data_IF_632836407414
#
_entry.id   IF_632836407414
#
_cell.length_a   1.000
_cell.length_b   1.000
_cell.length_c   1.000
_cell.angle_alpha   90.00
_cell.angle_beta   90.00
_cell.angle_gamma   90.00
#
_symmetry.space_group_name_H-M   'P 1'
#
loop_
_entity.id
_entity.type
_entity.pdbx_description
1 polymer ?
#
# COMPACT_ATOMS: atom_id res chain seq x y z
N UNK A 1 14.93 11.98 -14.46
CA UNK A 1 13.66 11.81 -14.66
C UNK A 1 12.88 13.30 -14.64
N UNK A 2 12.73 13.45 -15.46
CA UNK A 2 12.15 14.87 -15.86
C UNK A 2 10.82 15.28 -15.27
N UNK A 3 10.51 16.12 -14.66
CA UNK A 3 8.94 16.88 -14.44
C UNK A 3 8.02 15.93 -13.90
N UNK A 4 8.42 15.44 -12.30
CA UNK A 4 6.53 15.15 -11.45
C UNK A 4 6.59 16.39 -11.16
N UNK A 5 5.50 17.08 -12.00
CA UNK A 5 4.80 17.94 -11.45
C UNK A 5 4.88 18.07 -9.49
N UNK A 6 5.07 19.06 -8.86
CA UNK A 6 5.50 19.02 -7.55
C UNK A 6 4.17 19.13 -7.18
N UNK A 7 2.71 19.32 -7.90
CA UNK A 7 1.54 19.28 -6.92
C UNK A 7 0.53 18.84 -7.60
N UNK A 8 0.89 17.80 -8.65
CA UNK A 8 -0.22 16.55 -8.83
C UNK A 8 -0.56 16.04 -8.02
N UNK A 9 -2.01 15.47 -7.94
CA UNK A 9 -2.64 15.00 -7.10
C UNK A 9 -2.17 13.52 -7.04
N UNK A 10 -2.48 12.68 -5.76
CA UNK A 10 -1.64 11.40 -5.79
C UNK A 10 -2.34 10.56 -6.97
N UNK A 11 -1.06 9.90 -7.66
CA UNK A 11 -1.45 8.18 -8.73
C UNK A 11 -1.61 7.48 -7.96
N UNK A 12 -2.74 6.75 -8.72
CA UNK A 12 -2.70 5.31 -8.17
C UNK A 12 -2.72 4.45 -8.74
N UNK A 13 -1.26 3.35 -8.65
CA UNK A 13 -1.19 2.71 -9.78
C UNK A 13 -2.02 1.09 -9.33
N UNK A 14 -2.61 0.33 -9.70
CA UNK A 14 -3.86 -0.30 -9.55
C UNK A 14 -2.59 -1.88 -10.02
N UNK A 15 -3.12 -3.00 -9.61
CA UNK A 15 -2.87 -3.84 -9.80
C UNK A 15 -3.71 -4.71 -10.96
N UNK A 16 -3.43 -5.13 -11.86
CA UNK A 16 -4.35 -5.78 -13.43
C UNK A 16 -5.04 -6.41 -12.79
N UNK A 17 -6.77 -7.18 -12.88
CA UNK A 17 -7.62 -8.00 -11.72
C UNK A 17 -6.80 -9.56 -12.07
N UNK A 18 -6.51 -9.38 -13.17
CA UNK A 18 -5.79 -11.07 -13.56
C UNK A 18 -4.48 -11.72 -12.68
N UNK A 19 -3.97 -10.85 -11.79
CA UNK A 19 -2.86 -10.67 -11.03
C UNK A 19 -3.19 -11.65 -9.93
N UNK A 20 -4.42 -11.29 -9.31
CA UNK A 20 -5.28 -11.34 -8.34
C UNK A 20 -6.14 -12.94 -8.21
N UNK A 21 -6.97 -12.75 -9.20
CA UNK A 21 -7.30 -13.94 -9.64
C UNK A 21 -8.20 -14.70 -8.50
N UNK A 22 -8.77 -13.93 -7.97
CA UNK A 22 -9.34 -14.38 -6.57
C UNK A 22 -11.21 -13.54 -6.38
N UNK A 23 -11.81 -13.60 -7.65
CA UNK A 23 -12.86 -13.49 -7.98
C UNK A 23 -13.83 -12.13 -7.46
N UNK A 24 -12.65 -11.21 -6.72
CA UNK A 24 -13.15 -10.04 -6.03
C UNK A 24 -13.09 -8.97 -7.11
N UNK A 25 -14.40 -8.53 -6.76
CA UNK A 25 -14.38 -7.23 -8.06
C UNK A 25 -13.72 -5.95 -7.30
N UNK A 26 -13.33 -5.27 -6.77
CA UNK A 26 -12.57 -4.42 -6.57
C UNK A 26 -10.97 -4.69 -6.61
N UNK A 27 -10.40 -3.49 -6.73
CA UNK A 27 -9.09 -3.91 -7.24
C UNK A 27 -8.12 -3.19 -6.10
N UNK A 28 -6.45 -3.35 -5.97
CA UNK A 28 -5.64 -3.32 -5.64
C UNK A 28 -4.90 -2.31 -5.90
N UNK A 29 -4.59 -1.09 -4.95
CA UNK A 29 -4.02 0.25 -5.79
C UNK A 29 -2.72 0.50 -4.66
N UNK A 30 -1.89 1.06 -5.05
CA UNK A 30 -0.67 1.49 -4.32
C UNK A 30 -0.50 2.99 -4.90
N UNK A 31 -0.57 3.86 -3.81
CA UNK A 31 -0.72 5.62 -3.87
C UNK A 31 0.48 6.14 -2.68
N UNK A 32 0.53 7.42 -2.38
CA UNK A 32 1.70 7.88 -1.68
C UNK A 32 0.15 8.38 -0.90
N UNK A 33 1.18 9.15 0.73
CA UNK A 33 0.53 9.54 1.27
C UNK A 33 -0.44 10.66 0.71
N UNK A 34 -1.53 10.75 0.85
CA UNK A 34 -2.65 11.82 0.87
C UNK A 34 -1.80 12.90 1.88
N UNK A 35 -2.40 14.22 1.39
CA UNK A 35 -1.66 15.52 2.08
C UNK A 35 0.04 15.46 2.54
N UNK A 36 0.84 14.84 1.64
CA UNK A 36 1.85 14.87 1.79
C UNK A 36 2.86 16.14 1.93
N UNK A 37 3.71 16.31 3.40
CA UNK A 37 4.68 17.17 2.79
C UNK A 37 5.82 17.37 3.52
N UNK A 38 6.72 17.98 3.23
CA UNK A 38 8.06 18.56 3.93
C UNK A 38 9.34 17.51 2.92
N UNK A 39 9.99 17.85 3.44
CA UNK A 39 11.36 17.22 2.18
C UNK A 39 11.56 15.92 1.84
N UNK A 40 11.77 15.51 0.40
CA UNK A 40 11.90 14.31 0.19
C UNK A 40 12.92 13.52 0.83
N UNK A 41 12.85 12.43 1.25
CA UNK A 41 14.04 11.50 1.69
C UNK A 41 14.63 11.11 0.89
N UNK A 42 14.02 10.90 -0.53
CA UNK A 42 14.53 9.98 -1.62
C UNK A 42 14.64 10.90 -2.67
N UNK A 43 14.23 11.95 -3.20
CA UNK A 43 14.53 13.29 -4.09
C UNK A 43 15.40 14.51 -3.46
N UNK A 44 16.55 14.24 -3.54
CA UNK A 44 17.53 15.45 -2.82
C UNK A 44 16.65 16.99 -3.64
N UNK A 45 16.44 18.10 -2.72
CA UNK A 45 15.70 18.94 -3.23
C UNK A 45 14.63 19.05 -3.62
N UNK A 46 13.90 17.94 -3.05
CA UNK A 46 12.44 18.07 -3.27
C UNK A 46 11.81 17.96 -2.22
N UNK A 47 10.76 18.98 -2.29
CA UNK A 47 9.50 19.31 -1.20
C UNK A 47 7.80 19.45 -1.24
N UNK A 48 7.39 18.72 -0.90
CA UNK A 48 5.87 18.16 -0.91
C UNK A 48 5.37 19.42 -0.50
N UNK A 49 4.35 19.46 -0.77
CA UNK A 49 3.21 20.68 -0.06
C UNK A 49 1.17 20.12 -1.26
N UNK A 50 1.04 18.80 -0.73
CA UNK A 50 0.37 18.33 -1.37
C UNK A 50 -0.92 18.67 -0.43
N UNK A 51 -2.00 18.95 -1.03
CA UNK A 51 -2.96 19.29 0.01
C UNK A 51 -4.10 17.99 0.28
N UNK A 52 -4.17 17.99 1.50
CA UNK A 52 -5.53 16.76 1.99
C UNK A 52 -6.36 16.73 0.83
N UNK A 53 -6.88 17.76 0.60
CA UNK A 53 -8.60 17.45 0.91
C UNK A 53 -8.49 17.60 -0.70
N UNK A 54 -7.88 17.82 -1.48
CA UNK A 54 -7.36 17.63 -2.98
C UNK A 54 -7.11 16.37 -3.13
N UNK A 55 -6.10 15.91 -2.51
CA UNK A 55 -5.75 14.60 -2.26
C UNK A 55 -6.44 13.51 -2.64
N UNK A 56 -7.55 13.81 -1.51
CA UNK A 56 -8.39 12.89 -1.16
C UNK A 56 -9.67 12.50 -2.27
N UNK A 57 -10.35 13.93 -2.55
CA UNK A 57 -11.09 14.10 -3.65
C UNK A 57 -10.46 13.28 -4.96
N UNK A 58 -9.04 13.25 -5.23
CA UNK A 58 -8.79 12.59 -6.27
C UNK A 58 -8.48 10.78 -6.46
N UNK A 59 -8.24 10.77 -4.96
CA UNK A 59 -8.73 9.29 -4.72
C UNK A 59 -10.02 8.58 -5.17
N UNK A 60 -10.68 9.49 -4.27
CA UNK A 60 -12.34 9.02 -4.50
C UNK A 60 -12.19 9.03 -6.30
N UNK A 61 -12.25 10.39 -6.98
CA UNK A 61 -12.07 9.99 -8.30
C UNK A 61 -11.52 8.76 -8.87
N UNK A 62 -10.57 8.46 -8.79
CA UNK A 62 -9.61 7.07 -8.90
C UNK A 62 -10.59 5.95 -8.49
N UNK A 63 -11.58 5.81 -8.07
CA UNK A 63 -12.49 4.99 -7.51
C UNK A 63 -12.17 4.17 -5.95
N UNK A 64 -11.09 4.80 -5.28
CA UNK A 64 -10.85 4.43 -4.44
C UNK A 64 -12.11 4.89 -2.82
N UNK A 65 -12.32 3.72 -2.55
CA UNK A 65 -13.23 4.09 -1.21
C UNK A 65 -12.81 3.40 0.33
N UNK A 66 -12.20 2.90 0.16
CA UNK A 66 -11.04 2.14 1.40
C UNK A 66 -9.84 2.59 0.72
N UNK A 67 -8.99 3.03 2.57
CA UNK A 67 -7.19 3.45 2.48
C UNK A 67 -7.18 2.97 3.19
N UNK A 68 -5.86 1.87 2.84
CA UNK A 68 -5.19 1.27 4.09
C UNK A 68 -3.67 2.00 4.68
N UNK A 69 -3.50 2.42 5.50
CA UNK A 69 -2.85 3.75 5.73
C UNK A 69 -1.71 2.83 6.92
N UNK A 70 -0.45 2.76 6.00
CA UNK A 70 1.05 2.11 6.59
C UNK A 70 1.54 3.16 7.25
N UNK A 71 1.02 4.65 7.65
CA UNK A 71 2.23 5.33 8.00
C UNK A 71 2.46 5.42 9.64
N UNK A 72 3.32 5.12 10.54
CA UNK A 72 3.68 5.57 11.91
C UNK A 72 2.57 6.82 12.61
N UNK A 73 2.01 6.84 13.55
CA UNK A 73 1.40 7.93 14.08
C UNK A 73 2.37 9.30 14.22
N UNK A 74 3.62 8.97 14.78
CA UNK A 74 4.32 9.98 14.60
C UNK A 74 4.90 10.51 12.80
N UNK A 75 5.21 9.56 12.46
CA UNK A 75 5.68 10.21 10.42
C UNK A 75 4.30 10.70 10.14
N UNK A 76 2.92 9.94 10.89
CA UNK A 76 1.79 10.97 10.38
C UNK A 76 1.56 13.00 10.56
N UNK A 77 1.74 12.68 11.97
CA UNK A 77 1.63 14.03 12.79
C UNK A 77 2.98 14.72 11.99
N UNK A 78 4.20 14.52 11.60
CA UNK A 78 5.47 14.79 11.06
C UNK A 78 5.38 15.56 9.48
N UNK A 79 4.86 14.61 8.85
CA UNK A 79 4.73 14.43 7.21
C UNK A 79 3.64 14.62 6.59
N UNK A 80 2.01 14.01 7.37
CA UNK A 80 1.36 14.35 6.70
C UNK A 80 0.16 15.36 7.52
N UNK A 81 -0.83 14.68 7.80
CA UNK A 81 -1.99 15.37 8.35
C UNK A 81 -3.02 14.19 9.21
N UNK A 82 -2.87 14.69 11.04
CA UNK A 82 -2.94 14.14 11.89
C UNK A 82 -4.85 13.89 11.94
N UNK A 83 -5.39 14.92 11.08
CA UNK A 83 -6.94 14.80 10.45
C UNK A 83 -7.36 14.11 9.42
N UNK A 84 -6.69 13.37 8.56
CA UNK A 84 -6.55 12.67 7.67
C UNK A 84 -7.83 11.77 7.23
N UNK A 85 -7.76 10.52 8.38
CA UNK A 85 -8.73 9.51 8.77
C UNK A 85 -10.53 10.71 9.21
N UNK A 86 -10.27 11.93 9.77
CA UNK A 86 -11.50 12.57 9.44
C UNK A 86 -12.13 12.75 8.40
N UNK A 87 -11.00 13.86 7.74
CA UNK A 87 -11.47 14.20 6.39
C UNK A 87 -11.63 13.32 5.61
N UNK A 88 -10.97 12.39 5.26
CA UNK A 88 -11.43 10.90 4.10
C UNK A 88 -12.79 10.62 4.25
N UNK A 89 -13.69 10.59 5.80
CA UNK A 89 -14.79 10.47 5.56
C UNK A 89 -15.92 11.48 4.87
N UNK A 90 -15.43 12.53 4.51
CA UNK A 90 -15.97 13.71 4.01
C UNK A 90 -16.09 13.11 2.40
N UNK A 91 -15.21 12.84 1.63
CA UNK A 91 -15.23 11.95 0.01
C UNK A 91 -15.42 10.34 0.29
N UNK A 92 -16.26 10.31 1.18
CA UNK A 92 -16.51 8.56 1.40
C UNK A 92 -15.65 7.92 1.22
N UNK A 93 -14.55 8.15 1.80
CA UNK A 93 -13.27 6.99 1.86
C UNK A 93 -13.27 6.64 3.07
N UNK A 94 -13.53 5.64 3.83
CA UNK A 94 -13.48 5.03 5.07
C UNK A 94 -11.66 4.66 4.85
N UNK A 95 -10.93 4.59 6.18
CA UNK A 95 -9.25 5.17 6.35
C UNK A 95 -9.33 3.38 7.15
N UNK A 96 -8.56 2.60 7.30
CA UNK A 96 -8.31 1.29 8.05
C UNK A 96 -6.44 1.55 8.23
N UNK A 97 -6.06 1.93 9.28
CA UNK A 97 -4.49 1.91 9.86
C UNK A 97 -4.31 0.95 10.56
N UNK A 98 -2.49 0.68 9.73
CA UNK A 98 -2.36 -0.49 10.38
C UNK A 98 -0.47 0.36 10.00
N UNK A 99 -0.03 1.06 11.56
CA UNK A 99 0.76 1.75 11.28
C UNK A 99 1.92 0.76 11.16
N UNK A 100 3.19 0.82 10.26
CA UNK A 100 4.41 -0.07 10.39
C UNK A 100 5.62 1.21 10.59
N UNK A 101 6.61 0.70 11.25
CA UNK A 101 8.27 1.53 11.17
C UNK A 101 8.27 1.75 9.64
N UNK A 102 9.19 3.00 9.83
CA UNK A 102 10.10 3.46 8.59
C UNK A 102 10.50 2.22 7.94
N UNK A 103 10.95 1.56 6.39
CA UNK A 103 11.71 0.60 6.22
C UNK A 103 11.08 -0.60 6.79
N UNK A 104 10.40 -0.83 7.90
CA UNK A 104 10.25 -2.08 8.04
C UNK A 104 9.04 -3.21 7.73
N UNK A 105 9.10 -4.51 7.82
CA UNK A 105 8.16 -5.17 7.26
C UNK A 105 6.67 -5.16 8.52
N UNK A 106 5.72 -5.68 8.31
CA UNK A 106 4.87 -6.15 9.18
C UNK A 106 5.61 -7.06 10.64
N UNK A 107 5.68 -7.01 12.06
CA UNK A 107 5.78 -7.64 12.72
C UNK A 107 5.74 -9.54 12.63
N UNK A 108 4.61 -9.76 11.93
CA UNK A 108 4.77 -10.84 11.90
C UNK A 108 3.42 -11.11 10.89
N UNK A 109 3.63 -12.76 10.46
CA UNK A 109 2.35 -13.01 9.33
C UNK A 109 1.25 -12.82 9.75
N UNK A 110 1.10 -13.15 11.00
CA UNK A 110 -0.59 -12.58 11.14
C UNK A 110 -0.63 -10.98 11.42
N UNK A 111 0.08 -10.51 11.26
CA UNK A 111 0.18 -8.99 11.44
C UNK A 111 -0.55 -8.59 10.10
N UNK A 112 0.72 -9.02 9.10
CA UNK A 112 -0.09 -9.30 7.27
C UNK A 112 -0.79 -9.60 6.95
N UNK A 113 -1.74 -10.83 7.42
CA UNK A 113 -3.13 -11.66 7.22
C UNK A 113 -4.04 -10.62 7.89
N UNK A 114 -3.82 -9.69 8.60
CA UNK A 114 -5.02 -9.05 9.41
C UNK A 114 -5.20 -7.83 8.58
N UNK A 115 -4.06 -7.09 7.75
CA UNK A 115 -3.53 -5.97 6.57
C UNK A 115 -4.40 -6.56 5.61
N UNK A 116 -4.03 -7.80 5.11
CA UNK A 116 -4.51 -8.19 3.97
C UNK A 116 -6.25 -8.87 3.77
N UNK A 117 -6.73 -9.30 5.19
CA UNK A 117 -7.99 -9.64 5.63
C UNK A 117 -9.03 -8.22 5.29
N UNK A 118 -7.81 -7.16 5.81
CA UNK A 118 -8.98 -5.72 5.55
C UNK A 118 -9.05 -5.33 4.26
N UNK A 119 -8.01 -5.89 3.12
CA UNK A 119 -8.07 -5.51 2.13
C UNK A 119 -8.91 -5.92 1.25
N UNK A 120 -9.06 -7.58 1.48
CA UNK A 120 -9.68 -8.69 0.82
C UNK A 120 -11.47 -8.23 1.26
N UNK A 121 -11.69 -8.18 2.85
CA UNK A 121 -13.51 -7.32 3.02
C UNK A 121 -13.75 -6.71 1.82
N UNK A 122 -12.97 -5.17 1.78
CA UNK A 122 -13.04 -3.86 0.71
C UNK A 122 -13.48 -3.91 -0.53
N UNK A 123 -12.63 -5.27 -0.95
CA UNK A 123 -12.73 -5.49 -2.26
C UNK A 123 -13.80 -6.26 -2.78
N UNK A 124 -14.33 -6.40 -1.94
CA UNK A 124 -16.19 -7.51 -2.09
C UNK A 124 -17.08 -6.03 -2.85
N UNK A 125 -16.89 -5.52 -2.37
CA UNK A 125 -18.00 -4.12 -2.85
C UNK A 125 -16.70 -2.29 -3.81
N UNK A 126 -16.03 -2.43 -3.57
CA UNK A 126 -15.22 -1.80 -3.76
C UNK A 126 -13.24 -1.78 -3.91
N UNK A 127 -12.67 -0.57 -4.68
CA UNK A 127 -11.43 0.04 -4.49
C UNK A 127 -10.88 0.05 -3.09
N UNK A 128 -9.77 -0.83 -3.14
CA UNK A 128 -9.05 -0.42 -1.93
C UNK A 128 -7.25 0.24 -2.39
N UNK A 129 -7.09 1.24 -1.91
CA UNK A 129 -5.73 1.47 -2.33
C UNK A 129 -4.77 1.56 -0.93
N UNK A 130 -3.44 1.08 -1.22
CA UNK A 130 -2.60 1.08 0.07
C UNK A 130 -1.30 2.15 -0.05
N UNK A 131 -1.64 2.95 1.43
CA UNK A 131 -0.67 4.01 1.30
C UNK A 131 0.72 3.91 2.50
N UNK A 132 1.47 4.21 1.70
CA UNK A 132 2.70 4.36 3.31
C UNK A 132 3.42 6.03 2.54
N UNK A 133 4.74 6.28 3.15
CA UNK A 133 4.87 7.68 2.91
C UNK A 133 5.29 7.84 1.58
N UNK A 134 6.24 6.81 0.34
CA UNK A 134 6.21 7.03 -0.66
C UNK A 134 5.37 6.34 -1.71
N UNK A 135 4.51 5.21 -1.34
CA UNK A 135 3.87 4.27 -2.08
C UNK A 135 4.92 2.90 -2.37
N UNK A 136 5.82 2.70 -2.01
CA UNK A 136 6.93 2.42 -2.36
C UNK A 136 7.20 0.86 -1.66
N UNK A 137 7.97 0.97 -0.08
CA UNK A 137 8.40 0.14 0.12
C UNK A 137 7.68 -0.61 1.22
N UNK A 138 7.11 -0.16 2.33
CA UNK A 138 6.11 -0.44 3.38
C UNK A 138 4.58 -1.27 2.49
N UNK A 139 4.29 0.13 1.21
CA UNK A 139 3.08 -0.31 0.25
C UNK A 139 3.55 -1.97 -0.82
N UNK A 140 4.81 -1.47 -0.99
CA UNK A 140 4.94 -2.83 -1.94
C UNK A 140 5.30 -4.34 -1.33
N UNK A 141 5.61 -4.10 -0.21
CA UNK A 141 5.96 -5.03 0.49
C UNK A 141 4.00 -6.13 1.09
N UNK A 142 3.26 -5.42 1.42
CA UNK A 142 1.38 -5.42 1.36
C UNK A 142 1.26 -6.05 0.28
N UNK A 143 1.11 -5.26 -0.85
CA UNK A 143 0.82 -5.66 -2.30
C UNK A 143 1.38 -7.10 -2.75
N UNK A 144 3.18 -6.86 -2.60
CA UNK A 144 3.51 -8.38 -2.87
C UNK A 144 2.99 -9.57 -2.01
N UNK A 145 2.98 -9.21 -0.52
CA UNK A 145 2.14 -10.48 0.15
C UNK A 145 0.87 -11.30 -0.57
N UNK A 146 0.05 -9.88 -0.84
CA UNK A 146 -1.28 -10.23 -1.70
C UNK A 146 -1.17 -10.87 -2.58
N UNK A 147 -0.04 -10.55 -3.89
CA UNK A 147 0.11 -11.32 -5.13
C UNK A 147 0.21 -12.95 -4.68
N UNK A 148 1.25 -12.88 -3.29
CA UNK A 148 2.04 -14.19 -2.57
C UNK A 148 0.18 -14.97 -2.35
N UNK A 149 -0.12 -14.53 -1.96
CA UNK A 149 -1.88 -14.93 -1.00
C UNK A 149 -2.94 -15.40 -2.41
N UNK A 150 -2.64 -14.76 -3.47
CA UNK A 150 -3.33 -14.87 -4.63
C UNK A 150 -2.65 -16.17 -5.59
N UNK A 151 -1.40 -16.93 -5.16
CA UNK A 151 -0.94 -17.99 -5.87
C UNK A 151 0.91 -17.58 -6.32
N UNK A 152 1.13 -16.22 -6.12
CA UNK A 152 2.35 -16.07 -6.61
C UNK A 152 3.36 -17.03 -6.06
N UNK A 153 4.69 -16.90 -6.55
CA UNK A 153 5.82 -16.93 -6.01
C UNK A 153 6.52 -15.60 -5.31
N UNK A 154 6.82 -15.71 -4.74
CA UNK A 154 7.53 -14.30 -3.79
C UNK A 154 8.41 -13.76 -4.20
N UNK A 155 9.18 -14.42 -5.22
CA UNK A 155 10.11 -13.36 -6.41
C UNK A 155 9.50 -13.01 -7.30
N UNK A 156 8.39 -13.34 -7.35
CA UNK A 156 7.62 -13.07 -8.79
C UNK A 156 6.76 -11.85 -8.44
N UNK A 157 6.32 -11.86 -7.70
CA UNK A 157 5.32 -10.87 -6.49
C UNK A 157 6.16 -9.88 -6.68
N UNK A 158 7.00 -9.73 -5.97
CA UNK A 158 8.21 -8.57 -6.29
C UNK A 158 8.47 -8.08 -7.41
N UNK A 159 9.07 -9.02 -8.34
CA UNK A 159 8.61 -8.35 -9.44
C UNK A 159 7.86 -7.65 -9.69
N UNK A 160 6.59 -8.12 -10.04
CA UNK A 160 5.64 -8.01 -10.57
C UNK A 160 5.14 -6.17 -9.78
N UNK A 161 5.48 -5.65 -8.87
CA UNK A 161 5.36 -5.24 -7.94
C UNK A 161 6.18 -3.62 -8.08
N UNK A 162 7.37 -4.49 -8.56
CA UNK A 162 8.10 -3.33 -8.88
C UNK A 162 8.07 -2.70 -10.08
N UNK A 163 7.41 -3.70 -10.99
CA UNK A 163 6.81 -3.42 -12.79
C UNK A 163 5.93 -2.17 -12.41
N UNK A 164 4.78 -2.56 -11.69
CA UNK A 164 3.61 -1.75 -11.83
C UNK A 164 3.94 -0.10 -11.20
N UNK A 165 4.59 -0.17 -9.87
CA UNK A 165 4.41 0.42 -9.23
C UNK A 165 5.79 1.48 -9.31
N UNK A 166 6.90 0.84 -8.55
CA UNK A 166 8.04 1.27 -8.54
C UNK A 166 9.76 0.27 -8.72
N UNK A 167 10.51 0.73 -9.50
CA UNK A 167 11.63 -0.63 -9.58
C UNK A 167 12.45 -0.94 -8.34
N UNK A 168 12.16 0.12 -7.35
CA UNK A 168 12.53 -0.37 -5.66
C UNK A 168 11.77 -0.05 -5.18
N UNK A 169 10.41 -0.84 -5.41
CA UNK A 169 9.76 -1.23 -4.27
C UNK A 169 10.03 -2.42 -4.10
N UNK A 170 9.56 -2.59 -2.37
CA UNK A 170 9.89 -3.46 -1.73
C UNK A 170 11.37 -3.64 -1.47
N UNK A 171 11.33 -2.03 -0.50
CA UNK A 171 12.91 -1.38 -0.66
C UNK A 171 14.17 -1.65 0.44
N UNK A 172 13.65 -2.74 1.54
CA UNK A 172 14.61 -2.95 2.39
C UNK A 172 14.81 -4.42 2.28
N UNK A 173 15.64 -4.95 2.06
CA UNK A 173 16.42 -6.49 2.56
C UNK A 173 15.46 -7.08 3.24
N UNK A 174 15.10 -6.26 4.97
CA UNK A 174 14.32 -7.21 5.46
C UNK A 174 12.40 -7.11 5.07
N UNK A 175 12.01 -6.00 3.98
CA UNK A 175 11.15 -6.44 3.69
C UNK A 175 10.82 -7.86 2.53
N UNK A 176 11.83 -7.78 1.90
CA UNK A 176 11.97 -8.98 0.51
C UNK A 176 12.06 -9.97 1.34
N UNK A 177 12.57 -10.32 2.81
CA UNK A 177 13.02 -11.16 3.52
C UNK A 177 11.39 -11.81 3.97
N UNK A 178 10.60 -10.30 4.27
CA UNK A 178 9.49 -10.96 4.60
C UNK A 178 8.48 -11.52 4.10
N UNK A 179 8.83 -10.76 2.85
CA UNK A 179 7.97 -11.39 1.09
C UNK A 179 7.96 -13.03 1.17
N UNK A 180 9.02 -13.89 1.70
CA UNK A 180 9.89 -14.96 0.90
C UNK A 180 8.89 -15.53 2.16
N UNK A 181 9.20 -14.71 3.82
CA UNK A 181 9.07 -15.79 5.14
C UNK A 181 7.46 -16.24 4.82
N UNK A 182 7.08 -15.40 4.32
CA UNK A 182 4.99 -14.92 4.04
C UNK A 182 4.65 -15.89 3.19
N UNK A 183 5.30 -16.21 2.26
CA UNK A 183 5.25 -16.99 1.52
C UNK A 183 5.65 -18.69 1.76
N UNK A 184 6.59 -18.70 2.50
CA UNK A 184 6.91 -20.25 2.98
C UNK A 184 5.98 -20.67 4.06
N UNK A 185 5.95 -19.91 4.93
CA UNK A 185 4.39 -19.91 6.23
C UNK A 185 3.29 -19.85 5.84
N UNK A 186 2.88 -19.51 4.71
CA UNK A 186 1.39 -20.11 3.91
C UNK A 186 1.62 -21.16 3.08
N UNK A 187 2.71 -21.54 2.79
CA UNK A 187 2.59 -22.91 2.19
C UNK A 187 2.51 -24.05 3.23
N UNK A 188 3.42 -23.97 4.49
CA UNK A 188 3.17 -25.01 5.57
C UNK A 188 1.67 -24.59 5.87
N UNK A 189 0.71 -23.45 6.00
CA UNK A 189 -0.19 -23.66 6.57
C UNK A 189 -1.36 -24.66 5.41
N UNK A 190 -1.19 -24.32 4.43
CA UNK A 190 -2.01 -25.01 3.54
C UNK A 190 -1.91 -26.46 3.29
N UNK A 191 -0.22 -27.13 3.46
CA UNK A 191 -0.13 -28.31 3.38
C UNK A 191 -0.65 -29.02 5.00
N UNK A 192 -0.44 -28.46 6.38
CA UNK A 192 -1.77 -28.89 7.78
C UNK A 192 -3.02 -28.68 7.03
N UNK A 193 -3.52 -28.15 6.70
CA UNK A 193 -4.93 -28.51 6.30
C UNK A 193 -5.39 -29.51 5.50
N UNK A 194 -4.58 -29.76 4.69
CA UNK A 194 -5.17 -30.79 3.43
C UNK A 194 -4.54 -32.38 3.94
N UNK A 195 -4.56 -32.51 5.17
CA UNK A 195 -3.93 -33.83 5.70
C UNK A 195 -4.72 -34.00 6.66
#
# INVERSE_FOLDING_TARGET
MPGLDMDAPPRVDWLPASDLADGRAGRIGMTVLPGKHGPSMRYPGRVYRADLDADLAALREAGVTRLVLLIADEELVRWGDAGLVRRAAAFDIVVDRYPLADGCPPGSVTEMDAILMSISEARTAADAAVACMGGVGRTGTVVACALVAAGWEADAAIARVREVRHPMAVETRAQEQFVRTYSRERRARSATVSS
#
